data_IF_974308177745
#
_entry.id   IF_974308177745
#
_cell.length_a   1.000
_cell.length_b   1.000
_cell.length_c   1.000
_cell.angle_alpha   90.00
_cell.angle_beta   90.00
_cell.angle_gamma   90.00
#
_symmetry.space_group_name_H-M   'P 1'
#
loop_
_entity.id
_entity.type
_entity.pdbx_description
1 polymer ?
#
# COMPACT_ATOMS: atom_id res chain seq x y z
N UNK A 1 0.24 6.78 -4.90
CA UNK A 1 0.60 6.53 -3.27
C UNK A 1 -0.51 5.29 -2.58
N UNK A 2 -2.10 5.88 -2.68
CA UNK A 2 -2.62 5.02 -1.61
C UNK A 2 -3.04 3.86 -2.08
N UNK A 3 -2.91 3.52 -2.96
CA UNK A 3 -2.91 2.11 -3.24
C UNK A 3 -1.38 1.34 -3.04
N UNK A 4 -0.06 1.79 -3.05
CA UNK A 4 1.23 1.14 -2.68
C UNK A 4 1.31 1.14 -1.03
N UNK A 5 0.63 2.17 -0.09
CA UNK A 5 0.32 1.94 1.04
C UNK A 5 -0.28 0.76 1.78
N UNK A 6 -1.39 0.85 0.75
CA UNK A 6 -2.71 -0.17 1.50
C UNK A 6 -1.89 -1.78 0.92
N UNK A 7 -1.06 -1.56 -0.47
CA UNK A 7 -0.18 -3.12 -0.85
C UNK A 7 0.74 -3.50 0.22
N UNK A 8 1.73 -2.50 0.68
CA UNK A 8 2.88 -2.55 1.88
C UNK A 8 1.57 -3.43 3.21
N UNK A 9 0.73 -3.23 3.50
CA UNK A 9 0.39 -3.92 4.47
C UNK A 9 0.40 -5.47 4.51
N UNK A 10 -0.66 -5.73 2.54
CA UNK A 10 -0.94 -7.01 2.27
C UNK A 10 0.54 -7.89 2.10
N UNK A 11 1.85 -7.04 1.74
CA UNK A 11 3.21 -7.62 1.61
C UNK A 11 3.90 -7.47 3.01
N UNK A 12 3.51 -6.94 3.77
CA UNK A 12 3.70 -7.44 5.67
C UNK A 12 2.84 -8.33 6.37
N UNK A 13 1.89 -8.74 5.13
CA UNK A 13 1.00 -10.18 6.05
C UNK A 13 1.66 -11.53 4.96
N UNK A 14 2.12 -10.93 4.28
CA UNK A 14 2.63 -12.34 3.31
C UNK A 14 1.20 -12.80 2.24
N UNK A 15 0.70 -11.12 1.95
CA UNK A 15 -0.82 -11.92 1.61
C UNK A 15 -0.53 -11.56 -0.35
N UNK A 16 -1.06 -12.55 -1.61
CA UNK A 16 -1.53 -12.15 -2.32
C UNK A 16 -2.42 -11.25 -2.74
N UNK A 17 -1.98 -9.97 -3.11
CA UNK A 17 -3.42 -8.91 -3.64
C UNK A 17 -4.60 -9.72 -4.59
N UNK A 18 -5.80 -9.60 -4.21
CA UNK A 18 -7.13 -10.16 -5.27
C UNK A 18 -7.80 -8.45 -5.25
N UNK A 19 -7.50 -7.38 -4.82
CA UNK A 19 -7.83 -6.31 -5.72
C UNK A 19 -8.16 -5.16 -3.77
N UNK A 20 -8.79 -3.70 -5.02
CA UNK A 20 -8.39 -2.65 -3.83
C UNK A 20 -10.08 -2.37 -3.82
N UNK A 21 -10.74 -1.63 -2.83
CA UNK A 21 -12.02 -0.83 -2.95
C UNK A 21 -11.64 0.44 -2.48
N UNK A 22 -11.84 1.60 -3.33
CA UNK A 22 -11.51 2.86 -3.24
C UNK A 22 -12.89 3.80 -3.19
N UNK A 23 -12.43 4.69 -2.08
CA UNK A 23 -13.59 5.67 -1.85
C UNK A 23 -12.99 6.95 -2.13
N UNK A 24 -13.84 8.06 -2.56
CA UNK A 24 -13.10 9.30 -3.38
C UNK A 24 -14.32 10.17 -2.82
N UNK A 25 -14.35 11.21 -1.47
CA UNK A 25 -14.69 12.18 -1.87
C UNK A 25 -13.87 13.49 -2.19
N UNK A 26 -14.82 14.31 -3.01
CA UNK A 26 -14.44 15.00 -3.58
C UNK A 26 -14.97 16.76 -3.32
N UNK A 27 -14.50 17.73 -3.57
CA UNK A 27 -15.70 18.51 -4.18
C UNK A 27 -16.17 18.81 -4.88
N UNK A 28 -17.26 19.61 -5.51
CA UNK A 28 -18.20 19.51 -6.81
C UNK A 28 -17.40 19.82 -8.07
N UNK A 29 -16.61 20.52 -7.53
CA UNK A 29 -15.62 21.46 -8.74
C UNK A 29 -14.41 20.71 -8.78
N UNK A 30 -14.54 19.65 -8.39
CA UNK A 30 -13.09 19.06 -9.06
C UNK A 30 -13.00 18.18 -10.27
N UNK A 31 -11.87 19.02 -11.10
CA UNK A 31 -11.59 18.96 -12.04
C UNK A 31 -11.69 16.87 -12.21
N UNK A 32 -12.36 16.41 -13.62
CA UNK A 32 -12.23 15.28 -13.28
C UNK A 32 -10.88 14.04 -14.23
N UNK A 33 -10.31 15.07 -14.91
CA UNK A 33 -9.23 14.91 -15.39
C UNK A 33 -8.15 14.51 -14.47
N UNK A 34 -8.42 15.38 -13.20
CA UNK A 34 -7.36 15.11 -11.43
C UNK A 34 -7.48 13.57 -11.11
N UNK A 35 -8.81 13.09 -11.16
CA UNK A 35 -9.61 11.90 -10.74
C UNK A 35 -9.54 10.89 -11.86
N UNK A 36 -8.97 10.89 -13.16
CA UNK A 36 -8.73 9.97 -13.85
C UNK A 36 -7.22 9.63 -13.59
N UNK A 37 -6.08 11.02 -13.69
CA UNK A 37 -4.98 10.21 -13.62
C UNK A 37 -4.39 9.61 -12.21
N UNK A 38 -5.46 10.11 -11.15
CA UNK A 38 -5.11 9.28 -9.59
C UNK A 38 -6.00 7.74 -10.14
N UNK A 39 -6.48 7.63 -10.82
CA UNK A 39 -7.27 6.27 -11.00
C UNK A 39 -6.18 5.61 -12.44
N UNK A 40 -5.48 6.22 -12.55
CA UNK A 40 -4.35 5.60 -13.51
C UNK A 40 -3.18 5.37 -12.75
N UNK A 41 -2.81 6.18 -11.80
CA UNK A 41 -1.80 6.13 -11.16
C UNK A 41 -1.98 4.95 -10.10
N UNK A 42 -3.32 4.72 -9.29
CA UNK A 42 -3.75 3.47 -9.05
C UNK A 42 -3.57 1.82 -9.77
N UNK A 43 -4.27 2.15 -11.22
CA UNK A 43 -4.04 1.45 -11.74
C UNK A 43 -2.32 0.62 -11.98
N UNK A 44 -1.55 1.73 -12.39
CA UNK A 44 -0.10 1.32 -12.27
C UNK A 44 0.83 0.35 -11.27
N UNK A 45 -0.23 0.07 -9.98
CA UNK A 45 0.32 -1.08 -9.29
C UNK A 45 0.26 -2.53 -9.62
N UNK A 46 -0.91 -2.77 -10.68
CA UNK A 46 -1.45 -3.86 -11.81
C UNK A 46 -2.21 -4.88 -10.46
N UNK A 47 -2.58 -4.53 -9.35
CA UNK A 47 -3.75 -4.87 -8.53
C UNK A 47 -5.18 -4.13 -9.12
N UNK A 48 -6.38 -4.42 -9.40
CA UNK A 48 -7.55 -4.14 -10.07
C UNK A 48 -8.60 -3.53 -8.93
N UNK A 49 -9.04 -2.33 -9.10
CA UNK A 49 -10.10 -1.71 -7.86
C UNK A 49 -11.14 -2.55 -8.58
N UNK A 50 -11.73 -2.96 -7.59
CA UNK A 50 -12.73 -4.08 -7.72
C UNK A 50 -14.06 -3.14 -7.16
N UNK A 51 -14.15 -2.24 -6.78
CA UNK A 51 -15.31 -1.40 -6.42
C UNK A 51 -14.78 -0.29 -5.74
N UNK A 52 -16.13 0.74 -5.34
CA UNK A 52 -15.45 1.82 -4.34
C UNK A 52 -17.01 2.61 -3.89
N UNK A 53 -16.75 4.00 -4.05
CA UNK A 53 -17.90 5.20 -3.21
C UNK A 53 -17.53 6.17 -3.80
N UNK A 54 -18.14 7.07 -4.42
CA UNK A 54 -17.48 8.34 -4.52
C UNK A 54 -18.71 9.35 -4.07
N UNK A 55 -18.17 10.29 -3.27
CA UNK A 55 -18.81 11.25 -3.11
C UNK A 55 -18.70 12.84 -2.73
N UNK A 56 -20.09 13.45 -2.62
CA UNK A 56 -19.53 15.01 -2.32
C UNK A 56 -18.54 15.53 -1.28
N UNK A 57 -17.70 16.10 -0.97
CA UNK A 57 -16.90 16.65 0.04
C UNK A 57 -16.30 17.99 -0.11
N UNK A 58 -15.83 19.02 1.39
CA UNK A 58 -15.33 20.01 1.33
C UNK A 58 -14.19 19.88 1.42
N UNK A 59 -13.25 19.03 1.06
CA UNK A 59 -12.15 18.34 0.62
C UNK A 59 -12.01 17.08 0.06
N UNK A 60 -10.86 16.80 -1.15
CA UNK A 60 -10.45 16.00 -1.38
C UNK A 60 -9.46 14.86 -0.30
N UNK A 61 -10.50 13.83 -0.17
CA UNK A 61 -10.11 12.51 0.80
C UNK A 61 -10.44 11.29 -0.24
N UNK A 62 -9.49 10.56 0.10
CA UNK A 62 -9.20 8.86 -0.01
C UNK A 62 -9.28 8.71 0.77
N UNK A 63 -10.10 6.92 0.99
CA UNK A 63 -9.60 5.80 1.49
C UNK A 63 -9.28 4.77 0.26
N UNK A 64 -8.77 3.90 0.71
CA UNK A 64 -8.59 2.77 0.08
C UNK A 64 -8.48 1.34 1.07
N UNK A 65 -9.10 0.11 0.94
CA UNK A 65 -8.86 -1.02 1.22
C UNK A 65 -8.70 -2.44 0.59
N UNK A 66 -7.22 -2.69 0.76
CA UNK A 66 -6.80 -3.55 0.03
C UNK A 66 -7.01 -5.34 1.16
N UNK A 67 -7.86 -5.69 -0.55
CA UNK A 67 -8.12 -7.60 -0.12
C UNK A 67 -6.67 -8.52 -0.66
N UNK A 68 -6.54 -8.94 0.44
CA UNK A 68 -5.79 -9.87 0.35
C UNK A 68 -5.77 -11.37 0.44
N UNK A 69 -5.62 -12.45 0.11
CA UNK A 69 -5.42 -13.85 0.66
C UNK A 69 -3.89 -14.59 1.05
N UNK A 70 -3.54 -15.06 2.33
CA UNK A 70 -2.59 -15.35 2.22
C UNK A 70 -3.19 -17.14 3.11
N UNK A 71 -2.18 -17.65 3.10
CA UNK A 71 -1.60 -19.07 3.39
C UNK A 71 -1.43 -18.87 5.36
N UNK A 72 -0.42 -18.12 5.26
CA UNK A 72 -0.38 -17.64 6.79
C UNK A 72 0.13 -16.34 6.72
N UNK A 73 -0.15 -16.05 7.59
CA UNK A 73 0.29 -14.22 8.07
C UNK A 73 0.68 -14.08 9.74
N UNK A 74 2.17 -13.97 9.19
CA UNK A 74 2.99 -13.36 10.44
C UNK A 74 2.09 -12.41 11.01
N UNK A 75 2.44 -12.32 12.25
CA UNK A 75 2.08 -11.08 13.47
C UNK A 75 3.37 -10.02 13.67
N UNK A 76 2.55 -9.28 14.14
CA UNK A 76 4.01 -8.32 15.03
C UNK A 76 4.55 -9.04 15.81
N UNK A 77 4.34 -9.84 16.74
CA UNK A 77 4.48 -10.31 17.80
C UNK A 77 5.34 -11.76 17.56
N UNK A 78 5.86 -12.58 18.18
CA UNK A 78 6.82 -13.74 18.01
C UNK A 78 8.20 -14.03 17.63
N UNK A 79 8.57 -12.77 17.59
CA UNK A 79 10.16 -12.66 17.92
C UNK A 79 10.74 -13.82 18.68
N UNK A 80 12.08 -13.91 18.61
CA UNK A 80 12.67 -15.03 19.79
C UNK A 80 14.39 -14.54 19.64
N UNK A 81 14.50 -14.68 20.73
CA UNK A 81 16.29 -14.95 20.84
C UNK A 81 17.09 -15.57 19.54
N UNK A 82 17.38 -14.74 18.98
CA UNK A 82 18.76 -15.44 18.08
C UNK A 82 17.97 -15.23 16.72
N UNK A 83 16.81 -14.68 16.45
CA UNK A 83 16.27 -14.05 14.73
C UNK A 83 17.16 -13.26 14.94
N UNK A 84 17.23 -12.76 13.34
CA UNK A 84 17.83 -11.99 12.34
C UNK A 84 17.09 -11.05 12.03
N UNK A 85 17.37 -9.68 12.36
CA UNK A 85 16.44 -8.54 12.36
C UNK A 85 16.74 -8.19 10.76
N UNK A 86 15.93 -8.40 9.21
CA UNK A 86 15.95 -7.41 8.27
C UNK A 86 15.35 -6.06 7.52
N UNK A 87 15.62 -5.91 6.98
CA UNK A 87 14.40 -4.91 5.94
C UNK A 87 14.79 -4.95 4.62
N UNK A 88 13.62 -4.66 3.98
CA UNK A 88 13.85 -4.49 2.51
C UNK A 88 14.18 -2.91 1.71
N UNK A 89 15.36 -3.32 0.95
CA UNK A 89 15.98 -2.15 0.96
C UNK A 89 16.57 -1.15 1.03
N UNK A 90 16.14 0.44 0.90
CA UNK A 90 16.79 1.46 1.75
C UNK A 90 15.88 2.18 2.74
N UNK A 91 16.20 2.07 4.03
CA UNK A 91 15.61 3.53 4.49
C UNK A 91 16.21 4.73 4.97
N UNK A 92 14.54 5.31 5.22
CA UNK A 92 15.27 7.01 4.85
C UNK A 92 15.07 7.60 3.90
N UNK A 93 14.94 7.22 2.58
CA UNK A 93 14.52 7.56 1.06
C UNK A 93 13.37 8.32 0.95
N UNK A 94 12.58 8.33 1.42
CA UNK A 94 11.14 8.95 1.50
C UNK A 94 11.28 10.03 2.70
N UNK A 95 11.76 10.18 3.06
CA UNK A 95 12.14 11.32 4.24
C UNK A 95 13.58 12.13 4.03
N UNK A 96 14.09 11.52 3.10
CA UNK A 96 14.96 12.88 2.32
C UNK A 96 15.02 13.25 1.14
N UNK A 97 13.97 12.62 0.27
CA UNK A 97 12.85 13.31 -0.73
C UNK A 97 11.97 14.28 -0.63
N UNK A 98 11.18 14.23 0.51
CA UNK A 98 10.20 15.11 1.39
C UNK A 98 11.20 16.49 1.71
N UNK A 99 12.53 16.59 2.16
CA UNK A 99 13.22 17.72 2.65
C UNK A 99 13.39 18.42 1.55
N UNK A 100 13.43 17.47 0.53
CA UNK A 100 13.91 18.29 -0.97
C UNK A 100 12.63 18.36 -1.53
N UNK A 101 11.48 18.19 -1.28
CA UNK A 101 10.27 18.62 -1.88
C UNK A 101 10.27 17.79 -3.46
N UNK A 102 10.75 16.44 -2.89
CA UNK A 102 10.12 15.72 -3.98
C UNK A 102 9.51 14.65 -3.46
N UNK A 103 8.60 13.66 -3.97
CA UNK A 103 7.72 12.65 -3.46
C UNK A 103 8.50 10.90 -4.12
N UNK A 104 8.67 10.42 -3.39
CA UNK A 104 8.93 9.15 -4.18
C UNK A 104 7.49 8.37 -4.37
N UNK A 105 7.56 7.28 -5.05
CA UNK A 105 7.29 6.07 -5.59
C UNK A 105 7.11 5.18 -4.44
N UNK A 106 6.57 4.78 -3.55
CA UNK A 106 7.08 3.77 -3.00
C UNK A 106 7.01 2.22 -3.37
N UNK A 107 8.03 1.57 -3.51
CA UNK A 107 8.11 0.07 -4.10
C UNK A 107 7.45 -0.91 -3.73
N UNK A 108 6.55 -1.35 -4.62
CA UNK A 108 5.19 -2.59 -4.17
C UNK A 108 6.72 -3.83 -3.55
N UNK A 109 6.30 -4.78 -2.22
CA UNK A 109 7.48 -5.38 -2.06
C UNK A 109 6.36 -7.07 -1.85
N UNK A 110 5.32 -7.03 -2.84
CA UNK A 110 4.54 -8.50 -1.99
C UNK A 110 5.30 -9.51 -2.72
N UNK A 111 6.22 -9.50 -3.96
CA UNK A 111 7.15 -10.85 -3.94
C UNK A 111 8.14 -11.23 -2.55
N UNK A 112 9.06 -10.49 -2.03
CA UNK A 112 9.31 -10.27 -1.06
C UNK A 112 8.83 -10.45 0.18
N UNK A 113 7.87 -9.70 0.72
CA UNK A 113 6.61 -9.94 1.45
C UNK A 113 6.11 -11.52 1.63
N UNK A 114 5.85 -12.22 0.17
CA UNK A 114 5.21 -13.51 0.48
C UNK A 114 6.72 -14.31 0.94
N UNK A 115 7.50 -13.91 0.48
CA UNK A 115 9.24 -14.96 1.03
C UNK A 115 9.48 -14.84 1.78
N UNK A 116 9.50 -13.51 2.96
CA UNK A 116 9.85 -13.49 4.21
C UNK A 116 8.69 -14.14 4.99
N UNK A 117 7.31 -13.77 4.70
CA UNK A 117 6.33 -14.21 5.61
C UNK A 117 6.29 -15.92 5.66
N UNK A 118 6.80 -16.53 4.83
CA UNK A 118 6.93 -17.87 4.58
C UNK A 118 7.92 -18.40 6.09
N UNK A 119 8.76 -17.81 6.00
CA UNK A 119 9.56 -18.01 7.71
C UNK A 119 9.82 -17.13 8.49
N UNK A 120 9.42 -15.96 8.11
CA UNK A 120 9.29 -15.05 9.60
C UNK A 120 8.88 -15.50 11.10
N UNK A 121 9.32 -14.89 12.28
CA UNK A 121 8.50 -15.43 13.16
C UNK A 121 7.62 -14.23 13.70
N UNK A 122 8.25 -12.99 12.78
CA UNK A 122 7.29 -12.08 13.29
C UNK A 122 7.49 -10.86 11.85
N UNK A 123 6.46 -10.05 11.74
CA UNK A 123 6.62 -9.34 10.47
C UNK A 123 5.31 -8.01 10.80
N UNK A 124 6.22 -6.91 10.06
CA UNK A 124 5.79 -5.50 9.90
C UNK A 124 5.75 -4.99 8.44
#
# INVERSE_FOLDING_TARGET
>A
RTAAVNLSDLAASGADPLGLIVTLGAPGDTEVEGVLELYEGIAETGVPVLGGDTTAADRLVLSATALGRSQRVPGRAGARPGDTLVVTGSLGAAGAAFRNRQLLRPPLRLEEGRELAAHAHAMI
#
